data_IF_326633210367
#
_entry.id   IF_326633210367
#
_cell.length_a   1.000
_cell.length_b   1.000
_cell.length_c   1.000
_cell.angle_alpha   90.00
_cell.angle_beta   90.00
_cell.angle_gamma   90.00
#
_symmetry.space_group_name_H-M   'P 1'
#
loop_
_entity.id
_entity.type
_entity.pdbx_description
1 polymer ?
#
# COMPACT_ATOMS: atom_id res chain seq x y z
N UNK A 1 -28.44 -13.99 8.66
CA UNK A 1 -27.84 -15.24 7.79
C UNK A 1 -27.04 -15.23 7.99
N UNK A 2 -26.51 -16.33 7.68
CA UNK A 2 -25.16 -17.15 7.58
C UNK A 2 -24.11 -16.68 6.97
N UNK A 3 -23.29 -15.53 7.45
CA UNK A 3 -21.94 -15.43 7.12
C UNK A 3 -20.63 -16.10 6.71
N UNK A 4 -20.01 -16.27 5.52
CA UNK A 4 -18.93 -17.38 5.43
C UNK A 4 -17.71 -16.49 6.63
N UNK A 5 -17.14 -18.13 7.47
CA UNK A 5 -16.31 -17.81 8.50
C UNK A 5 -14.68 -18.17 7.98
N UNK A 6 -13.93 -17.59 8.35
CA UNK A 6 -12.05 -18.31 8.42
C UNK A 6 -12.53 -19.65 8.66
N UNK A 7 -11.41 -20.35 8.25
CA UNK A 7 -11.29 -21.49 8.37
C UNK A 7 -10.58 -21.26 9.82
N UNK A 8 -10.51 -22.45 11.26
CA UNK A 8 -10.16 -22.80 12.36
C UNK A 8 -8.29 -22.72 12.01
N UNK A 9 -8.10 -21.34 12.52
CA UNK A 9 -5.97 -21.60 12.38
C UNK A 9 -5.74 -21.94 13.38
N UNK A 10 -4.85 -23.00 13.57
CA UNK A 10 -3.81 -23.90 14.61
C UNK A 10 -2.84 -22.51 14.91
N UNK A 11 -2.92 -21.85 16.14
CA UNK A 11 -1.38 -21.12 16.52
C UNK A 11 -1.15 -21.51 17.72
N UNK A 12 0.24 -21.25 17.70
CA UNK A 12 0.89 -21.29 19.45
C UNK A 12 0.48 -20.52 20.42
N UNK A 13 0.48 -20.84 21.47
CA UNK A 13 -0.32 -20.49 22.50
C UNK A 13 0.15 -19.15 23.05
N UNK A 14 1.24 -19.17 22.91
CA UNK A 14 2.67 -18.06 23.19
C UNK A 14 1.77 -16.63 22.48
N UNK A 15 1.78 -17.54 20.73
CA UNK A 15 1.62 -16.19 19.74
C UNK A 15 0.18 -15.55 20.24
N UNK A 16 -0.84 -16.46 20.71
CA UNK A 16 -2.31 -16.04 21.06
C UNK A 16 -2.18 -15.08 22.54
N UNK A 17 -1.47 -14.90 22.95
CA UNK A 17 -1.24 -14.31 24.15
C UNK A 17 -0.81 -12.49 23.81
N UNK A 18 0.32 -12.99 23.09
CA UNK A 18 0.63 -11.58 22.31
C UNK A 18 -0.36 -11.07 21.35
N UNK A 19 -1.22 -11.83 20.57
CA UNK A 19 -2.55 -10.91 19.84
C UNK A 19 -3.40 -10.74 20.55
N UNK A 20 -3.92 -11.44 22.37
CA UNK A 20 -5.03 -10.61 23.04
C UNK A 20 -4.23 -9.64 23.84
N UNK A 21 -2.63 -9.63 24.05
CA UNK A 21 -1.90 -8.26 24.50
C UNK A 21 -2.13 -6.83 23.89
N UNK A 22 -2.30 -7.02 22.91
CA UNK A 22 -2.61 -5.86 21.60
C UNK A 22 -4.26 -5.32 20.95
N UNK A 23 -4.75 -5.79 21.91
CA UNK A 23 -6.44 -5.54 21.59
C UNK A 23 -6.77 -4.22 21.82
N UNK A 24 -7.07 -3.25 21.59
CA UNK A 24 -8.12 -2.03 21.10
C UNK A 24 -8.56 -1.93 22.65
N UNK A 25 -9.35 -1.30 23.51
CA UNK A 25 -10.46 -1.31 24.35
C UNK A 25 -11.74 -1.84 23.87
N UNK A 26 -12.40 -3.33 24.21
CA UNK A 26 -13.50 -3.52 23.45
C UNK A 26 -13.22 -4.50 22.50
N UNK A 27 -12.38 -4.46 21.85
CA UNK A 27 -12.41 -4.86 20.48
C UNK A 27 -11.95 -6.82 20.71
N UNK A 28 -12.27 -7.65 20.11
CA UNK A 28 -12.25 -8.61 20.53
C UNK A 28 -11.38 -9.23 19.06
N UNK A 29 -10.52 -10.44 19.96
CA UNK A 29 -10.00 -11.28 18.79
C UNK A 29 -10.36 -11.71 17.06
N UNK A 30 -11.60 -12.19 17.16
CA UNK A 30 -11.90 -12.12 15.69
C UNK A 30 -12.46 -10.69 14.92
N UNK A 31 -12.58 -9.36 15.86
CA UNK A 31 -12.72 -8.34 14.66
C UNK A 31 -11.03 -7.90 14.14
N UNK A 32 -10.29 -7.61 15.38
CA UNK A 32 -8.76 -7.87 15.44
C UNK A 32 -8.02 -8.31 13.67
N UNK A 33 -8.06 -10.03 14.07
CA UNK A 33 -8.35 -11.32 12.55
C UNK A 33 -8.70 -10.92 11.27
N UNK A 34 -10.17 -10.33 11.65
CA UNK A 34 -10.93 -10.08 10.09
C UNK A 34 -10.24 -8.85 9.79
N UNK A 35 -10.04 -7.71 10.31
CA UNK A 35 -9.53 -6.47 10.04
C UNK A 35 -8.05 -6.48 9.42
N UNK A 36 -7.23 -7.23 10.52
CA UNK A 36 -6.15 -7.46 9.33
C UNK A 36 -6.07 -8.38 8.15
N UNK A 37 -6.90 -9.56 7.56
CA UNK A 37 -7.05 -9.92 6.85
C UNK A 37 -7.70 -8.97 5.88
N UNK A 38 -8.61 -8.04 6.15
CA UNK A 38 -8.77 -7.55 4.99
C UNK A 38 -7.72 -6.55 4.66
N UNK A 39 -7.03 -5.72 5.33
CA UNK A 39 -6.52 -4.70 5.25
C UNK A 39 -5.20 -5.73 4.19
N UNK A 40 -4.61 -6.80 4.75
CA UNK A 40 -3.73 -7.77 3.85
C UNK A 40 -4.37 -7.85 2.36
N UNK A 41 -5.24 -8.28 2.35
CA UNK A 41 -6.00 -8.64 1.29
C UNK A 41 -6.09 -7.46 0.24
N UNK A 42 -6.22 -6.35 0.76
CA UNK A 42 -6.57 -4.81 0.34
C UNK A 42 -5.19 -4.83 -0.67
N UNK A 43 -3.89 -4.62 0.28
CA UNK A 43 -2.44 -4.61 0.15
C UNK A 43 -1.68 -5.39 -0.83
N UNK A 44 -2.44 -6.61 -0.82
CA UNK A 44 -2.08 -8.00 -2.16
C UNK A 44 -2.51 -7.30 -3.28
N UNK A 45 -3.58 -7.17 -3.36
CA UNK A 45 -5.19 -6.63 -4.32
C UNK A 45 -3.80 -5.22 -5.02
N UNK A 46 -3.80 -4.69 -4.04
CA UNK A 46 -3.26 -2.92 -4.91
C UNK A 46 -1.58 -3.14 -5.36
N UNK A 47 -0.74 -4.28 -5.12
CA UNK A 47 0.31 -4.52 -5.14
C UNK A 47 0.02 -4.94 -6.65
N UNK A 48 -0.82 -6.30 -7.02
CA UNK A 48 -0.96 -6.83 -7.94
C UNK A 48 -1.35 -6.28 -9.32
N UNK A 49 -2.38 -5.55 -8.68
CA UNK A 49 -2.63 -4.41 -10.01
C UNK A 49 -1.56 -3.40 -10.40
N UNK A 50 -0.84 -2.92 -9.49
CA UNK A 50 0.47 -2.18 -9.57
C UNK A 50 0.99 -2.41 -10.22
N UNK A 51 1.40 -3.90 -10.07
CA UNK A 51 2.87 -4.48 -10.87
C UNK A 51 1.55 -4.51 -12.35
N UNK A 52 0.56 -4.80 -12.61
CA UNK A 52 -0.04 -5.65 -13.90
C UNK A 52 -0.16 -3.91 -14.59
N UNK A 53 -0.17 -2.63 -14.26
CA UNK A 53 -0.63 -1.36 -14.52
C UNK A 53 0.99 -1.01 -15.44
N UNK A 54 1.94 -1.68 -14.23
CA UNK A 54 3.42 -1.13 -14.61
C UNK A 54 4.10 -1.95 -16.01
N UNK A 55 3.65 -3.16 -16.07
CA UNK A 55 4.25 -3.68 -17.46
C UNK A 55 3.22 -3.40 -18.53
N UNK A 56 1.88 -3.20 -18.17
CA UNK A 56 1.15 -3.10 -19.32
C UNK A 56 1.58 -1.30 -19.92
N UNK A 57 1.88 -0.34 -19.05
CA UNK A 57 2.61 0.21 -19.19
C UNK A 57 3.77 0.49 -20.17
N UNK A 58 4.77 0.00 -19.61
CA UNK A 58 5.72 -0.43 -19.72
C UNK A 58 5.81 -1.02 -21.64
N UNK A 59 4.77 -1.65 -21.90
CA UNK A 59 4.61 -2.46 -23.30
C UNK A 59 3.73 -1.54 -24.21
N UNK A 60 3.27 -0.21 -23.57
CA UNK A 60 2.27 0.64 -24.77
C UNK A 60 3.70 1.61 -24.88
N UNK A 61 4.46 2.37 -24.07
CA UNK A 61 5.52 2.76 -24.33
C UNK A 61 6.29 2.58 -25.31
N UNK A 62 7.20 1.11 -25.43
CA UNK A 62 7.78 0.12 -25.99
C UNK A 62 7.25 0.47 -27.65
N UNK A 63 5.72 0.07 -27.72
CA UNK A 63 4.88 -0.13 -29.05
C UNK A 63 5.09 1.78 -29.49
N UNK A 64 5.21 2.39 -28.12
CA UNK A 64 4.72 4.17 -28.87
C UNK A 64 6.17 4.79 -29.19
N UNK A 65 7.35 3.86 -28.96
CA UNK A 65 8.56 4.60 -29.09
C UNK A 65 8.81 5.72 -28.30
N UNK A 66 8.07 6.20 -27.05
CA UNK A 66 7.62 7.58 -26.93
C UNK A 66 8.47 7.21 -25.26
N UNK A 67 9.35 6.51 -24.87
CA UNK A 67 10.51 6.64 -23.74
C UNK A 67 10.95 7.70 -23.94
N UNK A 68 11.24 8.25 -22.40
CA UNK A 68 12.46 9.46 -21.62
C UNK A 68 13.51 8.51 -20.84
N UNK A 69 14.86 9.07 -21.16
CA UNK A 69 15.54 8.82 -19.89
C UNK A 69 15.67 8.95 -19.02
N UNK A 70 16.18 7.95 -17.84
CA UNK A 70 15.57 8.45 -16.82
C UNK A 70 16.10 9.43 -15.86
N UNK A 71 16.91 9.85 -16.08
CA UNK A 71 17.70 11.42 -15.95
C UNK A 71 17.38 12.51 -16.42
N UNK A 72 16.48 12.63 -17.52
CA UNK A 72 15.73 13.35 -17.84
C UNK A 72 14.46 13.28 -16.99
N UNK A 73 13.78 12.26 -16.75
CA UNK A 73 12.61 12.49 -15.43
C UNK A 73 13.19 12.46 -14.04
N UNK A 74 14.35 12.68 -13.94
CA UNK A 74 14.67 13.26 -12.59
C UNK A 74 14.99 14.26 -12.13
N UNK A 75 15.74 14.72 -13.53
CA UNK A 75 15.53 16.27 -13.05
C UNK A 75 14.27 17.05 -13.42
N UNK A 76 13.82 16.99 -14.07
CA UNK A 76 12.32 17.28 -13.90
C UNK A 76 11.23 17.45 -12.60
N UNK A 77 11.71 16.46 -12.02
CA UNK A 77 11.12 16.18 -10.43
C UNK A 77 11.61 16.68 -9.52
N UNK A 78 12.97 16.89 -9.67
CA UNK A 78 14.22 18.01 -9.10
C UNK A 78 13.16 19.40 -8.97
N UNK A 79 13.37 19.60 -10.37
CA UNK A 79 12.92 20.96 -10.48
C UNK A 79 11.50 21.52 -9.54
N UNK A 80 10.57 20.48 -10.39
CA UNK A 80 9.35 20.82 -9.79
C UNK A 80 9.35 20.73 -7.87
N UNK A 81 10.24 20.12 -7.30
CA UNK A 81 10.42 19.95 -5.99
C UNK A 81 10.99 21.06 -5.65
N UNK A 82 12.29 21.79 -5.98
CA UNK A 82 12.54 23.02 -5.52
C UNK A 82 11.27 23.92 -5.64
N UNK A 83 10.59 24.35 -6.55
CA UNK A 83 9.60 25.36 -6.99
C UNK A 83 8.45 25.08 -5.70
N UNK A 84 8.47 23.96 -5.81
CA UNK A 84 7.28 23.26 -4.48
C UNK A 84 7.82 24.00 -3.37
N UNK A 85 9.05 24.10 -2.70
CA UNK A 85 9.74 24.40 -1.80
C UNK A 85 9.93 25.70 -1.49
N UNK A 86 10.38 26.36 -2.76
CA UNK A 86 10.09 27.75 -2.40
C UNK A 86 8.85 28.83 -2.33
N UNK A 87 7.63 27.98 -3.27
CA UNK A 87 6.00 28.97 -3.38
C UNK A 87 6.11 27.99 -1.73
N UNK A 88 6.36 26.92 -0.77
CA UNK A 88 5.56 26.76 0.52
C UNK A 88 6.75 27.97 1.11
N UNK A 89 7.91 28.23 0.85
CA UNK A 89 8.37 28.85 2.28
C UNK A 89 7.95 30.55 2.12
N UNK A 90 7.44 31.07 1.13
CA UNK A 90 7.06 32.41 0.79
C UNK A 90 5.81 32.38 1.28
N UNK A 91 4.76 31.37 1.57
CA UNK A 91 3.74 31.38 2.52
C UNK A 91 3.74 30.99 3.42
N UNK A 92 4.97 31.13 4.19
CA UNK A 92 5.17 30.70 5.49
C UNK A 92 5.75 32.56 6.12
N UNK A 93 6.18 32.90 4.82
CA UNK A 93 6.62 34.34 5.52
C UNK A 93 5.05 35.51 5.61
#
# INVERSE_FOLDING_TARGET
MKTATLPPIRIEPEFRVEVEGVLAQGESLSQFVESAVRETVLKRKNQAEFVRRGIAAIELTKRAGSGIAAEVVIAKLEAKLAAARLAQAQRKQ
#
